data_IF_320334755875
#
_entry.id   IF_320334755875
#
_cell.length_a   1.000
_cell.length_b   1.000
_cell.length_c   1.000
_cell.angle_alpha   90.00
_cell.angle_beta   90.00
_cell.angle_gamma   90.00
#
_symmetry.space_group_name_H-M   'P 1'
#
loop_
_entity.id
_entity.type
_entity.pdbx_description
1 polymer ?
#
# COMPACT_ATOMS: atom_id res chain seq x y z
N UNK A 1 -8.22 16.59 -5.00
CA UNK A 1 -8.54 15.45 -5.20
C UNK A 1 -8.83 14.96 -3.21
N UNK A 2 -9.99 14.52 -2.93
CA UNK A 2 -10.18 14.97 -1.51
C UNK A 2 -9.97 13.33 -1.35
N UNK A 3 -9.62 13.15 0.27
CA UNK A 3 -9.18 12.22 1.12
C UNK A 3 -10.01 10.53 0.68
N UNK A 4 -11.21 11.00 0.59
CA UNK A 4 -11.89 9.92 0.51
C UNK A 4 -12.40 8.94 -0.96
N UNK A 5 -11.85 10.01 -1.68
CA UNK A 5 -12.20 9.62 -3.24
C UNK A 5 -10.97 9.01 -3.24
N UNK A 6 -10.18 8.96 -2.77
CA UNK A 6 -8.58 8.17 -2.98
C UNK A 6 -8.83 6.70 -2.31
N UNK A 7 -9.39 6.71 -0.98
CA UNK A 7 -9.76 5.42 -0.21
C UNK A 7 -10.70 5.04 -1.09
N UNK A 8 -12.08 5.16 -1.55
CA UNK A 8 -12.77 4.26 -2.42
C UNK A 8 -12.17 3.78 -3.76
N UNK A 9 -11.59 5.19 -3.98
CA UNK A 9 -10.28 4.09 -5.49
C UNK A 9 -9.56 2.94 -4.51
N UNK A 10 -9.09 2.73 -3.79
CA UNK A 10 -8.05 1.51 -3.19
C UNK A 10 -8.82 0.32 -2.56
N UNK A 11 -10.08 0.65 -2.02
CA UNK A 11 -10.98 -0.10 -1.21
C UNK A 11 -11.80 -0.98 -2.68
N UNK A 12 -11.71 -0.02 -3.70
CA UNK A 12 -12.71 -0.65 -5.36
C UNK A 12 -11.67 -2.24 -6.00
N UNK A 13 -10.07 -1.23 -5.41
CA UNK A 13 -9.18 -2.23 -6.50
C UNK A 13 -8.69 -3.66 -5.39
N UNK A 14 -8.60 -3.48 -4.45
CA UNK A 14 -8.30 -4.64 -2.80
C UNK A 14 -8.17 -5.72 -3.31
N UNK A 15 -8.89 -6.43 -3.91
CA UNK A 15 -8.89 -7.76 -4.57
C UNK A 15 -8.14 -8.09 -5.98
N UNK A 16 -8.77 -7.03 -6.70
CA UNK A 16 -7.74 -7.00 -7.98
C UNK A 16 -6.62 -6.56 -8.24
N UNK A 17 -6.02 -5.94 -7.58
CA UNK A 17 -4.00 -5.32 -7.62
C UNK A 17 -3.63 -5.75 -6.47
N UNK A 18 -1.76 -6.02 -7.12
CA UNK A 18 -1.65 -6.43 -5.47
C UNK A 18 -0.96 -5.47 -4.65
N UNK A 19 -0.37 -5.74 -3.06
CA UNK A 19 -0.01 -4.46 -2.71
C UNK A 19 0.73 -3.63 -3.59
N UNK A 20 1.90 -4.13 -4.38
CA UNK A 20 2.12 -2.82 -5.25
C UNK A 20 1.97 -1.67 -5.34
N UNK A 21 1.36 -2.56 -7.04
CA UNK A 21 0.13 -2.02 -7.83
C UNK A 21 -0.91 -1.39 -6.77
N UNK A 22 -1.25 -1.21 -5.62
CA UNK A 22 -2.17 -0.94 -4.70
C UNK A 22 -1.19 0.68 -4.30
N UNK A 23 -0.41 0.41 -3.77
CA UNK A 23 0.84 1.40 -3.64
C UNK A 23 0.92 2.33 -4.74
N UNK A 24 1.14 1.55 -5.95
CA UNK A 24 1.17 2.82 -7.12
C UNK A 24 0.37 3.38 -7.72
N UNK A 25 -1.02 2.69 -7.76
CA UNK A 25 -2.24 3.72 -7.68
C UNK A 25 -2.41 4.53 -6.62
N UNK A 26 -2.16 4.50 -5.25
CA UNK A 26 -1.61 5.62 -4.32
C UNK A 26 -0.69 7.08 -4.67
N UNK A 27 0.80 6.33 -5.17
CA UNK A 27 1.33 7.13 -5.57
C UNK A 27 0.96 7.97 -6.72
N UNK A 28 0.08 7.85 -7.73
CA UNK A 28 -0.34 8.37 -8.74
C UNK A 28 -1.48 9.07 -8.22
N UNK A 29 -2.26 9.19 -7.26
CA UNK A 29 -3.49 9.98 -6.95
C UNK A 29 -2.84 10.87 -6.14
N UNK A 30 -1.32 10.96 -5.75
CA UNK A 30 -1.11 12.01 -4.41
C UNK A 30 0.18 13.02 -5.23
N UNK A 31 -0.31 13.63 -5.09
CA UNK A 31 1.11 15.48 -5.40
C UNK A 31 2.00 15.18 -4.82
N UNK A 32 3.09 14.25 -5.38
CA UNK A 32 4.69 13.91 -4.75
C UNK A 32 4.73 12.42 -4.84
N UNK A 33 3.78 11.82 -4.78
CA UNK A 33 3.99 10.20 -5.22
C UNK A 33 3.83 9.69 -4.45
N UNK A 34 4.34 8.19 -3.77
CA UNK A 34 4.30 7.06 -3.15
C UNK A 34 5.19 7.75 -1.85
N UNK A 35 4.57 7.25 -0.85
CA UNK A 35 5.66 7.49 0.54
C UNK A 35 5.46 6.44 1.60
N UNK A 36 6.37 6.39 3.00
CA UNK A 36 6.04 5.69 4.22
C UNK A 36 4.70 6.06 4.70
N UNK A 37 4.79 7.49 4.68
CA UNK A 37 3.49 7.92 5.92
C UNK A 37 2.40 8.02 4.69
N UNK A 38 2.31 7.92 3.13
CA UNK A 38 1.17 7.81 2.80
C UNK A 38 0.37 6.37 2.48
N UNK A 39 1.87 5.13 2.86
CA UNK A 39 0.89 4.16 2.97
C UNK A 39 0.31 4.19 4.00
N UNK A 40 1.39 4.00 4.79
CA UNK A 40 0.75 4.13 6.56
C UNK A 40 -0.69 4.42 6.90
N UNK A 41 -0.81 5.78 6.36
CA UNK A 41 -1.85 6.57 6.58
C UNK A 41 -3.27 6.24 5.76
N UNK A 42 -3.35 5.57 4.38
CA UNK A 42 -3.99 5.42 3.42
C UNK A 42 -4.61 3.44 3.23
N UNK A 43 -3.44 2.63 3.55
CA UNK A 43 -4.06 1.46 3.78
C UNK A 43 -4.09 1.20 5.10
N UNK A 44 -3.89 1.65 6.27
CA UNK A 44 -4.64 1.76 7.27
C UNK A 44 -6.23 1.98 7.25
N UNK A 45 -6.41 3.71 6.53
CA UNK A 45 -7.70 3.69 6.39
C UNK A 45 -8.85 3.01 5.46
N UNK A 46 -7.72 2.35 4.17
CA UNK A 46 -8.83 1.67 3.47
C UNK A 46 -8.98 0.39 4.29
N UNK A 47 -7.89 -0.23 4.37
CA UNK A 47 -7.65 -1.89 4.92
C UNK A 47 -7.71 -1.85 6.19
N UNK A 48 -8.41 -1.58 7.13
CA UNK A 48 -8.88 -1.34 8.78
C UNK A 48 -7.43 -2.61 9.05
N UNK A 49 -8.32 -4.15 8.73
CA UNK A 49 -7.64 -5.04 9.23
C UNK A 49 -5.85 -5.20 9.18
N UNK A 50 -5.13 -4.65 8.46
CA UNK A 50 -4.35 -4.37 8.58
C UNK A 50 -3.43 -4.43 9.85
N UNK A 51 -2.43 -4.73 10.40
CA UNK A 51 -1.85 -4.40 11.71
C UNK A 51 -1.19 -3.08 11.10
N UNK A 52 -1.14 -2.25 12.10
CA UNK A 52 -0.39 -1.29 12.05
C UNK A 52 1.45 -1.45 12.10
N UNK A 53 1.39 -2.35 12.72
CA UNK A 53 3.18 -2.78 12.44
C UNK A 53 3.77 -3.58 11.45
N UNK A 54 2.63 -4.20 10.45
CA UNK A 54 3.44 -4.54 8.86
C UNK A 54 3.31 -3.09 8.30
N UNK A 55 2.15 -2.41 8.89
CA UNK A 55 2.49 -0.57 7.97
C UNK A 55 3.69 -0.25 8.29
N UNK A 56 4.42 -0.61 9.34
CA UNK A 56 5.43 0.20 9.81
C UNK A 56 6.46 -0.26 9.25
N UNK A 57 6.65 -2.02 9.17
CA UNK A 57 7.27 -3.01 8.87
C UNK A 57 7.50 -2.38 7.30
N UNK A 58 6.80 -2.18 6.68
CA UNK A 58 6.40 -1.90 5.28
C UNK A 58 7.39 -0.91 4.69
N UNK A 59 7.89 0.06 5.61
CA UNK A 59 8.45 1.44 5.29
C UNK A 59 10.08 0.85 5.00
N UNK A 60 10.36 -0.58 5.03
CA UNK A 60 11.38 -0.99 4.40
C UNK A 60 11.59 -1.22 2.96
N UNK A 61 10.40 -0.83 2.25
CA UNK A 61 10.66 -1.25 1.27
C UNK A 61 11.21 -0.09 0.17
N UNK A 62 11.74 -0.50 -0.37
CA UNK A 62 13.02 0.36 -1.62
C UNK A 62 12.52 1.34 -2.21
N UNK A 63 10.96 1.21 -2.65
CA UNK A 63 10.34 2.48 -3.48
C UNK A 63 9.75 3.57 -2.96
N UNK A 64 9.84 3.37 -1.09
CA UNK A 64 9.15 4.93 -0.30
C UNK A 64 10.57 4.95 0.60
N UNK A 65 11.88 4.60 0.76
CA UNK A 65 12.90 4.52 1.38
C UNK A 65 13.80 3.83 1.44
N UNK A 66 15.49 4.16 1.50
CA UNK A 66 16.49 3.73 1.43
C UNK A 66 16.80 2.13 2.15
N UNK A 67 15.14 1.15 2.02
CA UNK A 67 15.07 -0.18 2.82
C UNK A 67 15.44 -0.80 2.02
N UNK A 68 15.61 -2.18 2.29
CA UNK A 68 16.26 -3.27 1.30
C UNK A 68 14.67 -4.54 0.91
N UNK A 69 13.73 -3.68 1.29
CA UNK A 69 12.81 -4.97 0.92
C UNK A 69 12.24 -4.69 -0.53
N UNK A 70 11.98 -5.91 -1.14
CA UNK A 70 11.81 -6.13 -3.05
C UNK A 70 10.41 -5.73 -2.95
N UNK A 71 10.25 -5.86 -4.43
CA UNK A 71 8.54 -5.64 -4.52
C UNK A 71 8.08 -6.70 -4.70
N UNK A 72 8.28 -7.57 -4.37
CA UNK A 72 7.91 -8.96 -4.03
C UNK A 72 8.03 -9.64 -2.45
N UNK A 73 8.27 -9.20 -1.58
CA UNK A 73 8.30 -9.09 -0.10
C UNK A 73 7.84 -8.20 0.33
N UNK A 74 7.83 -6.63 -0.18
CA UNK A 74 6.37 -5.91 0.22
C UNK A 74 4.94 -6.75 -0.32
N UNK A 75 5.18 -7.34 -1.11
CA UNK A 75 3.74 -8.13 -1.73
C UNK A 75 3.65 -9.34 -0.55
N UNK A 76 3.90 -9.50 -0.43
CA UNK A 76 4.40 -11.17 1.02
C UNK A 76 3.96 -10.13 1.85
N UNK A 77 4.38 -9.52 2.05
CA UNK A 77 4.22 -9.26 3.72
C UNK A 77 3.21 -8.67 3.83
N UNK A 78 2.17 -7.99 3.19
CA UNK A 78 0.90 -7.54 3.02
C UNK A 78 -0.51 -8.67 2.45
N UNK A 79 0.07 -9.22 1.38
CA UNK A 79 -1.03 -10.15 1.03
C UNK A 79 -1.55 -10.93 1.70
N UNK A 80 -1.54 -11.35 3.14
CA UNK A 80 -2.27 -12.14 3.74
C UNK A 80 -3.42 -10.82 4.24
N UNK A 81 -3.16 -9.89 4.07
CA UNK A 81 -4.47 -8.70 4.67
C UNK A 81 -5.10 -8.06 3.32
N UNK A 82 -4.26 -7.84 2.40
CA UNK A 82 -4.85 -6.74 1.32
C UNK A 82 -4.10 -7.52 0.02
N UNK A 83 -5.29 -6.90 -1.08
CA UNK A 83 -4.31 -7.48 -2.33
C UNK A 83 -5.00 -8.60 -3.18
N UNK A 84 -4.71 -8.99 -4.19
CA UNK A 84 -4.22 -10.37 -4.98
C UNK A 84 -2.99 -10.95 -4.62
N UNK A 85 -3.26 -12.22 -4.50
CA UNK A 85 -2.47 -13.05 -4.02
C UNK A 85 -1.58 -13.40 -5.72
N UNK A 86 -0.66 -13.60 -5.70
CA UNK A 86 0.09 -14.10 -7.39
C UNK A 86 1.14 -15.12 -6.49
N UNK A 87 0.33 -16.29 -7.62
CA UNK A 87 1.01 -17.60 -7.10
C UNK A 87 1.86 -17.52 -8.02
#
# INVERSE_FOLDING_TARGET
MNDEDVLNALRAKEKLLTPVELAELLGGMLEGGISHSAIVSYFKRAFPPIPLRTLLDSGLWWRVSEGDMSDQEFNELLSPWVGRVVN
#
